data_IF_027935164965
#
_entry.id   IF_027935164965
#
_cell.length_a   1.000
_cell.length_b   1.000
_cell.length_c   1.000
_cell.angle_alpha   90.00
_cell.angle_beta   90.00
_cell.angle_gamma   90.00
#
_symmetry.space_group_name_H-M   'P 1'
#
loop_
_entity.id
_entity.type
_entity.pdbx_description
1 polymer ?
#
# COMPACT_ATOMS: atom_id res chain seq x y z
N UNK A 1 -16.60 -3.65 8.32
CA UNK A 1 -16.34 -2.96 7.15
C UNK A 1 -15.03 -2.98 6.55
N UNK A 2 -14.90 -3.08 5.24
CA UNK A 2 -13.08 -2.80 5.22
C UNK A 2 -13.18 -2.57 3.41
N UNK A 3 -12.09 -1.83 2.81
CA UNK A 3 -11.89 -1.61 1.52
C UNK A 3 -11.64 -3.29 0.46
N UNK A 4 -11.92 -3.40 -0.23
CA UNK A 4 -11.01 -4.56 -0.94
C UNK A 4 -10.05 -4.49 -1.66
N UNK A 5 -9.29 -3.21 -1.95
CA UNK A 5 -8.28 -2.73 -2.73
C UNK A 5 -7.06 -2.19 -2.26
N UNK A 6 -6.70 -2.36 -0.82
CA UNK A 6 -5.88 -2.00 -0.03
C UNK A 6 -4.88 -3.33 0.41
N UNK A 7 -5.02 -3.70 2.17
CA UNK A 7 -3.90 -4.16 2.27
C UNK A 7 -4.60 -5.68 1.96
N UNK A 8 -5.92 -5.63 1.64
CA UNK A 8 -6.73 -6.69 0.75
C UNK A 8 -6.26 -6.71 -0.43
N UNK A 9 -5.62 -7.13 -1.51
CA UNK A 9 -5.05 -6.81 -2.76
C UNK A 9 -5.97 -7.08 -4.11
N UNK A 10 -7.34 -6.85 -3.26
CA UNK A 10 -8.43 -7.20 -4.60
C UNK A 10 -8.93 -6.20 -5.14
N UNK A 11 -9.63 -5.73 -5.97
CA UNK A 11 -10.83 -5.14 -7.01
C UNK A 11 -11.27 -3.82 -5.85
N UNK A 12 -11.39 -2.71 -6.55
CA UNK A 12 -11.59 -1.16 -6.07
C UNK A 12 -13.27 -2.02 -5.28
N UNK A 13 -13.65 -1.95 -4.19
CA UNK A 13 -14.67 -1.81 -3.63
C UNK A 13 -14.58 -1.71 -1.68
N UNK A 14 -15.95 -2.35 -1.38
CA UNK A 14 -15.92 -2.21 -0.07
C UNK A 14 -16.77 -3.50 0.44
N UNK A 15 -16.39 -4.22 1.77
CA UNK A 15 -17.05 -5.51 2.16
C UNK A 15 -17.34 -4.83 3.35
N UNK A 16 -18.69 -5.25 3.50
CA UNK A 16 -19.43 -5.11 5.24
C UNK A 16 -19.70 -6.81 5.41
N UNK A 17 -19.16 -7.41 6.74
CA UNK A 17 -19.45 -8.55 7.37
C UNK A 17 -20.33 -8.17 8.38
N UNK A 18 -21.22 -9.04 8.84
CA UNK A 18 -22.27 -8.99 9.71
C UNK A 18 -22.20 -10.35 10.44
N UNK A 19 -21.74 -10.57 12.01
CA UNK A 19 -21.96 -12.03 12.72
C UNK A 19 -24.07 -11.56 12.87
N UNK A 20 -24.51 -10.96 13.35
CA UNK A 20 -25.47 -10.85 13.76
C UNK A 20 -26.55 -10.79 12.21
N UNK A 21 -27.37 -11.41 12.67
CA UNK A 21 -28.44 -11.98 11.68
C UNK A 21 -29.74 -11.03 11.21
N UNK A 22 -30.07 -10.48 12.68
CA UNK A 22 -31.29 -9.36 12.34
C UNK A 22 -30.67 -8.09 11.69
N UNK A 23 -29.61 -8.08 11.39
CA UNK A 23 -28.88 -6.72 11.07
C UNK A 23 -28.49 -6.98 9.92
N UNK A 24 -28.60 -8.44 9.24
CA UNK A 24 -28.14 -8.28 7.84
C UNK A 24 -29.26 -8.04 7.07
N UNK A 25 -30.29 -7.63 6.92
CA UNK A 25 -31.24 -7.50 5.93
C UNK A 25 -31.91 -5.94 6.33
N UNK A 26 -30.87 -4.76 7.10
CA UNK A 26 -31.32 -4.12 7.53
C UNK A 26 -29.68 -2.81 6.32
N UNK A 27 -28.53 -4.19 6.84
CA UNK A 27 -27.41 -4.01 5.88
C UNK A 27 -28.12 -4.28 4.29
N UNK A 28 -28.03 -4.98 4.27
CA UNK A 28 -28.54 -5.22 2.44
C UNK A 28 -29.52 -4.51 1.75
N UNK A 29 -30.62 -3.59 2.30
CA UNK A 29 -31.13 -2.87 2.26
C UNK A 29 -30.49 -1.32 1.92
N UNK A 30 -29.89 -1.11 3.02
CA UNK A 30 -29.01 0.03 3.31
C UNK A 30 -28.00 -0.03 2.04
N UNK A 31 -27.07 -0.84 2.08
CA UNK A 31 -26.46 -0.94 0.33
C UNK A 31 -27.03 -1.04 -1.19
N UNK A 32 -28.19 -1.63 -0.84
CA UNK A 32 -28.77 -1.69 -2.32
C UNK A 32 -30.43 -1.51 -1.70
N UNK A 33 -31.19 -0.03 -2.17
CA UNK A 33 -30.71 0.90 -3.55
C UNK A 33 -30.14 1.99 -2.34
N UNK A 34 -30.05 2.00 -1.23
CA UNK A 34 -29.72 3.35 -0.52
C UNK A 34 -28.26 4.04 -1.29
N UNK A 35 -27.64 2.85 -1.00
CA UNK A 35 -26.19 3.57 -1.28
C UNK A 35 -25.73 2.89 -2.51
N UNK A 36 -25.94 2.20 -3.30
CA UNK A 36 -25.41 1.54 -4.78
C UNK A 36 -26.77 1.16 -5.49
N UNK A 37 -26.60 1.51 -6.84
CA UNK A 37 -27.75 1.25 -7.90
C UNK A 37 -27.26 0.30 -8.07
N UNK A 38 -26.52 -0.76 -8.30
CA UNK A 38 -26.27 -2.11 -9.06
C UNK A 38 -25.10 -2.23 -8.75
N UNK A 39 -24.36 -3.29 -9.47
CA UNK A 39 -23.58 -4.51 -9.18
C UNK A 39 -22.90 -4.66 -10.22
N UNK A 40 -21.37 -4.94 -10.39
CA UNK A 40 -20.35 -5.65 -11.37
C UNK A 40 -19.92 -6.98 -10.72
N UNK A 41 -20.32 -7.91 -11.88
CA UNK A 41 -19.93 -9.09 -12.04
C UNK A 41 -18.79 -9.26 -11.77
N UNK A 42 -17.54 -8.66 -12.56
CA UNK A 42 -16.28 -8.70 -12.82
C UNK A 42 -15.36 -8.59 -11.29
N UNK A 43 -16.25 -7.33 -10.82
CA UNK A 43 -15.82 -7.33 -9.18
C UNK A 43 -15.96 -8.66 -8.17
N UNK A 44 -16.93 -9.61 -8.34
CA UNK A 44 -17.10 -10.53 -7.74
C UNK A 44 -15.88 -11.64 -8.13
N UNK A 45 -15.81 -11.72 -9.31
CA UNK A 45 -14.85 -12.55 -9.74
C UNK A 45 -13.47 -12.07 -9.79
N UNK A 46 -13.08 -11.41 -9.17
CA UNK A 46 -11.88 -10.91 -8.94
C UNK A 46 -11.45 -10.75 -7.61
N UNK A 47 -12.86 -10.26 -6.63
CA UNK A 47 -12.85 -10.41 -5.30
C UNK A 47 -12.52 -12.09 -4.96
N UNK A 48 -12.73 -12.60 -5.11
CA UNK A 48 -12.86 -14.37 -5.47
C UNK A 48 -11.67 -14.57 -5.22
N UNK A 49 -10.96 -14.72 -6.20
CA UNK A 49 -9.73 -14.60 -6.46
C UNK A 49 -8.82 -14.25 -5.61
N UNK A 50 -8.88 -13.20 -5.73
CA UNK A 50 -8.27 -12.36 -4.52
C UNK A 50 -8.49 -12.91 -2.40
N UNK A 51 -9.91 -13.44 -2.26
CA UNK A 51 -10.17 -14.32 -1.01
C UNK A 51 -9.67 -15.22 -1.26
N UNK A 52 -9.44 -16.53 -2.28
CA UNK A 52 -8.59 -17.65 -2.38
C UNK A 52 -6.76 -17.40 -2.02
N UNK A 53 -6.89 -16.72 -3.11
CA UNK A 53 -5.03 -16.06 -2.80
C UNK A 53 -5.21 -15.87 -1.22
N UNK A 54 -5.48 -14.79 -0.40
CA UNK A 54 -5.43 -14.44 1.10
C UNK A 54 -5.38 -15.89 1.65
N UNK A 55 -6.78 -16.56 1.74
CA UNK A 55 -6.92 -18.02 2.44
C UNK A 55 -5.67 -18.66 2.35
N UNK A 56 -4.44 -19.02 1.60
CA UNK A 56 -3.40 -19.66 0.69
C UNK A 56 -2.34 -18.53 1.17
N UNK A 57 -2.06 -17.42 0.92
CA UNK A 57 -0.72 -16.41 1.53
C UNK A 57 -1.13 -15.73 2.37
N UNK A 58 -2.42 -15.16 2.59
CA UNK A 58 -2.42 -14.14 3.71
C UNK A 58 -1.80 -13.82 4.87
N UNK A 59 -1.45 -15.67 5.79
CA UNK A 59 -1.11 -15.50 6.73
C UNK A 59 0.24 -14.97 6.74
N UNK A 60 1.23 -15.39 6.06
CA UNK A 60 2.06 -15.21 5.70
C UNK A 60 2.79 -13.70 5.14
N UNK A 61 2.27 -13.40 3.98
CA UNK A 61 1.86 -11.93 3.85
C UNK A 61 1.69 -10.70 4.59
N UNK A 62 0.78 -11.34 5.31
CA UNK A 62 0.38 -10.15 6.60
C UNK A 62 1.62 -9.91 7.51
N UNK A 63 2.08 -11.24 7.81
CA UNK A 63 3.18 -11.45 8.75
C UNK A 63 4.36 -10.09 8.55
N UNK A 64 4.59 -10.60 7.15
CA UNK A 64 5.90 -10.00 6.07
C UNK A 64 6.00 -8.55 5.99
N UNK A 65 4.40 -8.50 5.88
CA UNK A 65 3.80 -6.94 5.87
C UNK A 65 4.29 -6.01 7.32
N UNK A 66 3.64 -6.49 8.30
CA UNK A 66 4.50 -5.91 10.03
C UNK A 66 5.44 -5.79 10.14
N UNK A 67 6.19 -7.00 9.76
CA UNK A 67 7.30 -7.07 9.59
C UNK A 67 8.89 -6.17 8.85
N UNK A 68 8.40 -5.97 7.31
CA UNK A 68 8.68 -5.00 6.66
C UNK A 68 8.35 -3.71 7.04
N UNK A 69 7.51 -3.13 7.78
CA UNK A 69 6.87 -1.99 8.09
C UNK A 69 7.73 -1.56 9.86
N UNK A 70 8.31 -2.39 10.37
CA UNK A 70 8.90 -2.38 11.12
C UNK A 70 10.45 -1.43 10.71
N UNK A 71 10.89 -2.57 9.95
CA UNK A 71 12.11 -3.27 9.32
C UNK A 71 12.19 -1.47 8.95
N UNK A 72 11.30 -1.01 7.93
CA UNK A 72 11.37 0.69 7.54
C UNK A 72 11.70 1.76 8.18
N UNK A 73 10.61 1.43 9.19
CA UNK A 73 10.59 2.72 10.36
C UNK A 73 12.29 2.59 11.23
N UNK A 74 12.71 1.60 11.67
CA UNK A 74 13.80 1.31 12.11
C UNK A 74 15.16 1.73 11.42
N UNK A 75 15.00 1.92 10.24
CA UNK A 75 16.00 1.99 8.92
C UNK A 75 15.72 3.85 9.13
N UNK A 76 14.53 4.03 9.29
CA UNK A 76 14.51 5.51 9.04
C UNK A 76 15.08 6.44 10.26
N UNK A 77 15.06 5.72 11.04
CA UNK A 77 15.21 6.46 12.62
C UNK A 77 16.76 6.15 12.48
N UNK A 78 17.72 5.13 11.98
CA UNK A 78 18.88 5.08 11.63
C UNK A 78 19.31 6.14 10.84
N UNK A 79 18.95 6.64 9.96
CA UNK A 79 18.76 7.63 8.84
C UNK A 79 19.00 9.20 9.27
N UNK A 80 18.09 9.61 10.57
CA UNK A 80 17.97 10.45 11.02
C UNK A 80 16.52 11.19 10.64
N UNK A 81 15.83 10.11 10.06
CA UNK A 81 14.25 10.85 9.87
C UNK A 81 13.24 9.60 10.80
N UNK A 82 12.60 10.78 11.25
CA UNK A 82 12.39 10.18 12.98
C UNK A 82 10.69 9.74 12.40
N UNK A 83 10.22 8.65 12.52
CA UNK A 83 9.40 7.65 12.60
C UNK A 83 8.86 8.14 13.82
N UNK A 84 7.21 8.61 13.98
CA UNK A 84 6.04 8.61 15.20
C UNK A 84 6.17 6.83 16.07
N UNK A 85 5.90 7.24 17.21
CA UNK A 85 5.69 6.35 18.38
C UNK A 85 6.75 5.00 18.45
N UNK A 86 8.06 5.64 18.70
CA UNK A 86 9.73 5.09 18.59
C UNK A 86 9.63 4.09 20.19
N UNK A 87 8.18 4.39 21.03
CA UNK A 87 8.35 3.99 22.17
C UNK A 87 7.38 2.83 22.18
N UNK A 88 6.80 3.05 21.22
CA UNK A 88 5.44 1.77 21.03
C UNK A 88 5.97 0.67 19.99
N UNK A 89 7.53 0.85 20.06
CA UNK A 89 7.93 -0.27 18.37
C UNK A 89 7.47 0.31 17.39
N UNK A 90 6.93 1.78 16.92
CA UNK A 90 6.55 2.29 15.82
C UNK A 90 5.42 1.78 14.97
N UNK A 91 5.04 0.38 15.19
CA UNK A 91 4.30 0.17 14.09
C UNK A 91 3.73 -1.60 14.10
N UNK A 92 2.52 -1.92 14.38
CA UNK A 92 2.10 -2.76 14.09
C UNK A 92 1.09 -3.50 12.97
N UNK A 93 0.99 -2.95 12.07
CA UNK A 93 0.61 -2.30 10.87
C UNK A 93 1.26 -2.57 9.49
N UNK A 94 0.76 -1.95 8.53
CA UNK A 94 1.29 -2.02 7.43
C UNK A 94 2.03 -0.55 7.32
N UNK A 95 1.54 0.27 7.62
CA UNK A 95 1.96 1.59 7.85
C UNK A 95 2.68 2.31 8.97
N UNK A 96 3.84 3.45 8.38
CA UNK A 96 4.85 3.79 9.17
C UNK A 96 3.93 5.72 8.82
N UNK A 97 4.25 6.06 10.08
CA UNK A 97 4.01 7.46 9.98
C UNK A 97 5.35 8.32 10.61
N UNK A 98 5.88 9.18 9.96
CA UNK A 98 7.26 9.89 9.78
C UNK A 98 6.88 11.18 10.03
N UNK A 99 7.41 11.98 11.08
CA UNK A 99 7.51 13.50 11.13
C UNK A 99 8.59 14.07 10.43
N UNK A 100 8.15 14.81 9.38
CA UNK A 100 8.96 15.23 8.82
C UNK A 100 8.61 16.88 8.18
N UNK A 101 8.49 17.38 9.92
CA UNK A 101 8.47 18.97 9.74
C UNK A 101 9.86 19.71 9.77
N UNK A 102 10.77 18.96 10.53
CA UNK A 102 12.06 19.31 10.21
C UNK A 102 12.70 19.15 8.49
N UNK A 103 11.97 19.21 7.51
CA UNK A 103 12.22 18.98 6.05
C UNK A 103 11.01 19.92 5.57
N UNK A 104 10.18 19.98 5.96
CA UNK A 104 9.45 21.89 5.60
C UNK A 104 8.15 20.78 5.17
N UNK A 105 7.85 20.13 6.56
CA UNK A 105 6.47 19.97 6.25
C UNK A 105 6.16 18.84 5.02
N UNK A 106 4.76 17.94 5.20
CA UNK A 106 4.17 16.86 4.68
C UNK A 106 3.92 17.04 3.22
N UNK A 107 3.35 18.53 2.77
CA UNK A 107 3.41 18.70 1.34
C UNK A 107 4.80 19.17 0.49
N UNK A 108 5.58 19.62 0.98
CA UNK A 108 7.09 19.52 0.55
C UNK A 108 7.90 18.37 0.12
N UNK A 109 8.10 17.44 0.91
CA UNK A 109 8.45 16.58 1.33
C UNK A 109 7.68 15.65 0.16
N UNK A 110 6.28 14.61 0.59
CA UNK A 110 5.88 14.62 -0.26
C UNK A 110 5.77 14.22 -1.88
N UNK A 111 5.93 16.02 -2.12
CA UNK A 111 6.48 16.26 -3.57
C UNK A 111 7.90 16.10 -3.85
N UNK A 112 8.82 16.16 -3.08
CA UNK A 112 10.42 15.96 -3.07
C UNK A 112 10.39 14.42 -3.30
N UNK A 113 9.71 13.49 -3.12
CA UNK A 113 10.18 11.84 -2.86
C UNK A 113 9.33 11.57 -4.14
N UNK A 114 8.06 12.21 -4.49
CA UNK A 114 7.45 12.01 -5.57
C UNK A 114 8.49 12.46 -7.24
N UNK A 115 8.91 12.99 -6.94
CA UNK A 115 9.70 13.97 -8.25
C UNK A 115 10.95 12.43 -8.06
N UNK A 116 11.40 11.84 -6.87
CA UNK A 116 12.37 10.86 -7.15
C UNK A 116 12.06 9.18 -7.20
N UNK A 117 10.60 8.89 -7.94
CA UNK A 117 9.54 8.04 -7.84
C UNK A 117 9.33 7.37 -6.65
N UNK A 118 8.90 8.19 -5.74
CA UNK A 118 8.49 7.60 -3.81
C UNK A 118 7.82 8.16 -3.75
N UNK A 119 6.56 7.41 -4.38
CA UNK A 119 5.16 7.98 -3.72
C UNK A 119 4.47 7.96 -2.17
N UNK A 120 4.48 8.65 -1.40
CA UNK A 120 4.18 8.90 0.35
C UNK A 120 2.38 9.50 0.09
N UNK A 121 2.17 9.39 1.00
CA UNK A 121 0.89 10.69 1.43
C UNK A 121 1.54 11.41 2.39
N UNK A 122 0.98 12.54 2.07
CA UNK A 122 1.25 13.97 3.03
C UNK A 122 0.10 13.63 4.20
N UNK A 123 0.37 13.28 5.70
CA UNK A 123 -0.93 13.14 6.48
C UNK A 123 -0.39 14.19 7.60
N UNK A 124 -1.25 14.50 8.11
CA UNK A 124 -1.60 15.14 9.56
C UNK A 124 -0.94 14.17 10.99
N UNK A 125 -0.11 14.63 11.56
CA UNK A 125 0.04 13.98 12.97
C UNK A 125 -1.01 13.87 14.19
N UNK A 126 -0.87 13.49 14.82
CA UNK A 126 -2.30 13.80 16.04
C UNK A 126 -1.41 14.95 17.07
N UNK A 127 -0.57 15.71 16.82
CA UNK A 127 -0.57 17.16 17.05
C UNK A 127 -0.26 18.32 15.96
N UNK A 128 -0.76 18.18 14.90
CA UNK A 128 -1.04 18.96 14.36
C UNK A 128 -2.15 19.39 14.25
N UNK A 129 -2.07 21.06 14.22
CA UNK A 129 -3.53 21.92 14.58
C UNK A 129 -4.42 21.73 13.07
N UNK A 130 -3.73 21.46 11.77
CA UNK A 130 -4.90 21.80 10.77
C UNK A 130 -4.05 20.60 9.80
N UNK A 131 -5.48 19.79 9.19
CA UNK A 131 -4.64 18.71 8.45
C UNK A 131 -4.40 19.15 6.97
N UNK A 132 -5.20 20.54 6.62
CA UNK A 132 -4.24 20.96 5.79
C UNK A 132 -3.10 21.81 5.48
N UNK A 133 -2.15 21.31 6.70
CA UNK A 133 -0.73 22.25 6.87
C UNK A 133 -0.29 20.75 7.65
N UNK A 134 -0.40 19.75 7.34
CA UNK A 134 0.48 18.03 7.56
C UNK A 134 1.64 18.19 8.00
N UNK A 135 2.15 17.76 8.94
CA UNK A 135 3.78 17.74 9.78
C UNK A 135 4.14 16.89 9.23
N UNK A 136 3.36 15.25 8.92
CA UNK A 136 4.29 14.06 8.84
C UNK A 136 3.79 13.79 7.46
N UNK A 137 4.26 12.78 6.97
CA UNK A 137 4.26 11.48 6.28
C UNK A 137 3.77 10.54 6.52
N UNK A 138 3.15 9.71 5.30
CA UNK A 138 2.47 7.85 5.43
C UNK A 138 2.92 7.07 4.88
N UNK A 139 3.83 5.95 4.94
CA UNK A 139 4.14 5.24 4.03
C UNK A 139 3.49 3.74 4.41
N UNK A 140 3.07 2.96 3.37
CA UNK A 140 2.93 1.57 2.94
C UNK A 140 3.77 0.97 2.50
N UNK A 141 3.89 -0.45 3.48
CA UNK A 141 4.70 -0.93 3.01
C UNK A 141 4.34 -2.72 2.19
N UNK A 142 3.20 -2.65 2.47
CA UNK A 142 2.11 -4.00 1.52
C UNK A 142 2.48 -4.19 0.24
N UNK A 143 2.38 -3.07 -0.57
CA UNK A 143 2.25 -3.73 -2.07
C UNK A 143 4.04 -3.72 -2.41
N UNK A 144 4.62 -3.23 -1.59
CA UNK A 144 6.05 -3.61 -1.63
C UNK A 144 6.70 -4.98 -1.33
N UNK A 145 5.90 -5.48 -0.04
CA UNK A 145 5.86 -6.36 0.46
C UNK A 145 5.71 -7.65 -0.52
N UNK A 146 4.03 -7.70 -0.93
CA UNK A 146 3.60 -8.33 -2.52
C UNK A 146 4.44 -8.08 -3.62
N UNK A 147 5.47 -7.46 -3.88
CA UNK A 147 6.25 -7.60 -5.06
C UNK A 147 7.50 -8.56 -4.33
N UNK A 148 7.44 -8.89 -3.31
CA UNK A 148 8.77 -9.93 -2.86
C UNK A 148 9.66 -8.79 -2.22
N UNK A 149 9.44 -7.66 -1.80
CA UNK A 149 10.52 -7.34 -0.81
C UNK A 149 10.35 -7.47 0.91
N UNK A 150 11.49 -7.60 0.97
CA UNK A 150 12.22 -7.88 2.92
C UNK A 150 12.46 -6.73 2.94
N UNK A 151 12.85 -7.05 4.42
CA UNK A 151 14.24 -5.96 5.39
C UNK A 151 14.71 -5.41 4.35
N UNK A 152 15.87 -6.48 4.05
CA UNK A 152 17.05 -5.36 3.29
C UNK A 152 16.48 -4.36 2.41
N UNK A 153 15.36 -4.57 1.60
CA UNK A 153 14.95 -4.17 0.87
C UNK A 153 14.31 -2.53 1.49
N UNK A 154 13.77 -2.95 2.23
CA UNK A 154 12.88 -1.51 3.39
C UNK A 154 14.68 -0.90 3.82
N UNK A 155 15.68 -1.34 4.16
CA UNK A 155 17.07 -0.35 4.52
C UNK A 155 16.88 0.24 3.55
N UNK A 156 17.24 -0.11 2.34
CA UNK A 156 17.43 0.02 0.70
C UNK A 156 16.46 1.46 0.36
N UNK A 157 15.05 1.27 0.60
CA UNK A 157 14.01 2.50 0.25
C UNK A 157 14.58 3.31 1.56
N UNK A 158 14.66 3.32 2.83
CA UNK A 158 14.94 4.05 3.84
C UNK A 158 16.24 4.58 3.34
N UNK A 159 17.24 4.48 2.95
CA UNK A 159 18.22 5.46 2.48
C UNK A 159 18.26 6.01 1.24
N UNK A 160 16.68 5.54 0.17
CA UNK A 160 16.79 6.91 -0.70
C UNK A 160 15.39 7.98 -0.08
N UNK A 161 14.96 7.31 0.84
CA UNK A 161 13.81 8.22 1.49
C UNK A 161 14.82 9.65 2.03
N UNK A 162 16.07 9.03 3.02
CA UNK A 162 17.01 10.19 3.56
C UNK A 162 17.67 10.64 2.52
N UNK A 163 17.64 10.55 1.33
CA UNK A 163 19.24 10.73 0.73
C UNK A 163 18.11 11.90 -0.03
N UNK A 164 16.89 12.06 -0.37
CA UNK A 164 16.39 12.85 -0.84
C UNK A 164 16.06 14.10 0.48
N UNK A 165 15.71 13.60 1.76
CA UNK A 165 15.41 14.89 2.68
C UNK A 165 16.82 15.25 3.09
N UNK A 166 17.99 14.61 2.83
CA UNK A 166 19.58 15.38 2.75
C UNK A 166 19.75 16.21 1.95
N UNK A 167 18.78 16.72 0.93
CA UNK A 167 19.30 17.73 -0.51
C UNK A 167 19.17 17.12 -1.72
N UNK A 168 19.77 15.56 -1.54
CA UNK A 168 20.08 14.98 -2.68
C UNK A 168 19.02 15.53 -4.19
N UNK A 169 19.87 15.56 -5.58
CA UNK A 169 18.73 16.15 -5.84
C UNK A 169 17.86 14.98 -6.68
N UNK A 170 16.67 14.95 -6.65
CA UNK A 170 15.79 13.72 -6.79
C UNK A 170 15.33 13.17 -8.04
N UNK A 171 16.19 13.93 -8.91
CA UNK A 171 16.28 13.36 -10.13
C UNK A 171 17.71 12.25 -10.16
N UNK A 172 18.84 12.72 -8.90
CA UNK A 172 19.96 11.10 -9.23
C UNK A 172 18.85 10.26 -8.50
N UNK A 173 18.09 10.02 -7.41
CA UNK A 173 18.02 9.38 -6.70
C UNK A 173 16.92 8.43 -6.98
N UNK A 174 16.25 8.99 -8.46
CA UNK A 174 14.69 8.49 -9.30
C UNK A 174 15.61 6.96 -10.24
N UNK A 175 16.92 7.59 -10.39
CA UNK A 175 17.42 6.70 -11.20
C UNK A 175 17.83 5.51 -10.44
N UNK A 176 18.41 5.64 -9.55
CA UNK A 176 18.47 4.44 -8.72
C UNK A 176 17.14 3.76 -7.84
N UNK A 177 16.37 4.32 -7.66
CA UNK A 177 15.32 4.00 -7.36
C UNK A 177 14.49 3.20 -8.65
N UNK A 178 14.28 3.38 -10.12
CA UNK A 178 14.15 2.78 -11.16
C UNK A 178 15.09 1.81 -10.89
N UNK A 179 16.26 1.83 -11.16
CA UNK A 179 17.15 0.66 -11.09
C UNK A 179 17.23 -0.51 -9.83
N UNK A 180 16.71 -0.22 -8.71
CA UNK A 180 16.05 -1.05 -8.02
C UNK A 180 15.06 -2.00 -7.88
N UNK A 181 14.16 -1.60 -8.72
CA UNK A 181 12.63 -1.67 -8.56
C UNK A 181 12.75 -2.83 -9.89
N UNK A 182 13.33 -2.91 -11.23
CA UNK A 182 13.52 -3.71 -11.60
C UNK A 182 13.48 -4.90 -11.44
N UNK A 183 14.27 -5.16 -10.30
CA UNK A 183 14.60 -6.91 -9.51
C UNK A 183 13.04 -7.08 -9.28
N UNK A 184 12.11 -6.53 -8.71
CA UNK A 184 10.68 -6.60 -8.04
C UNK A 184 9.32 -6.19 -9.01
N UNK A 185 9.46 -7.22 -9.87
CA UNK A 185 8.05 -6.90 -10.93
C UNK A 185 6.59 -7.95 -10.87
N UNK A 186 7.48 -9.44 -10.00
CA UNK A 186 6.50 -10.30 -10.41
C UNK A 186 5.77 -10.18 -8.52
N UNK A 187 4.35 -10.64 -8.95
CA UNK A 187 3.85 -10.73 -7.63
C UNK A 187 4.60 -12.24 -6.64
N UNK A 188 4.09 -12.05 -5.45
CA UNK A 188 4.73 -12.85 -4.84
C UNK A 188 3.84 -14.11 -4.05
N UNK A 189 3.08 -13.00 -3.90
CA UNK A 189 1.87 -13.42 -2.41
C UNK A 189 1.04 -13.38 -3.57
N UNK A 190 0.55 -14.41 -5.11
CA UNK A 190 -0.55 -14.05 -5.55
C UNK A 190 -0.33 -15.77 -7.00
N UNK A 191 -1.26 -16.61 -6.90
CA UNK A 191 -1.33 -17.38 -7.91
C UNK A 191 -0.78 -17.13 -8.95
N UNK A 192 0.17 -17.55 -9.86
CA UNK A 192 0.85 -17.39 -11.28
C UNK A 192 -0.30 -17.47 -12.46
N UNK A 193 0.07 -16.59 -12.89
CA UNK A 193 -1.19 -16.46 -14.11
C UNK A 193 -0.61 -17.05 -15.26
N UNK A 194 -1.33 -17.81 -15.72
CA UNK A 194 -0.56 -18.84 -17.32
C UNK A 194 -0.60 -17.68 -18.58
N UNK A 195 0.58 -16.73 -19.28
CA UNK A 195 -0.05 -16.04 -20.07
C UNK A 195 -0.89 -16.43 -21.00
N UNK A 196 -0.64 -18.31 -21.80
CA UNK A 196 -0.97 -18.67 -22.72
C UNK A 196 -2.65 -18.42 -22.51
N UNK A 197 -3.34 -18.50 -21.10
CA UNK A 197 -4.49 -18.45 -20.97
C UNK A 197 -4.89 -17.31 -21.50
N UNK A 198 -4.64 -16.59 -21.33
CA UNK A 198 -4.56 -14.84 -20.99
C UNK A 198 -4.85 -14.93 -22.49
N UNK A 199 -3.86 -15.38 -23.20
CA UNK A 199 -3.65 -15.08 -24.91
C UNK A 199 -4.87 -15.90 -25.48
N UNK A 200 -5.43 -16.93 -24.89
CA UNK A 200 -6.40 -17.89 -25.70
C UNK A 200 -7.49 -17.16 -25.39
N UNK A 201 -8.01 -16.97 -24.42
CA UNK A 201 -9.24 -15.77 -23.77
C UNK A 201 -9.68 -14.92 -24.91
N UNK A 202 -8.45 -13.95 -24.70
CA UNK A 202 -8.23 -12.36 -25.42
C UNK A 202 -8.65 -12.58 -26.91
N UNK A 203 -7.71 -13.70 -27.35
CA UNK A 203 -7.70 -13.72 -28.73
C UNK A 203 -8.50 -14.34 -29.39
N UNK A 204 -9.45 -15.40 -28.57
CA UNK A 204 -10.89 -15.89 -28.90
C UNK A 204 -11.51 -14.31 -29.06
N UNK A 205 -11.50 -13.53 -27.94
CA UNK A 205 -13.03 -12.22 -27.91
C UNK A 205 -12.70 -11.32 -29.79
N UNK A 206 -11.57 -11.65 -30.31
CA UNK A 206 -12.02 -10.81 -31.47
C UNK A 206 -11.35 -9.40 -31.12
N UNK A 207 -11.60 -9.18 -29.94
CA UNK A 207 -10.87 -7.80 -29.43
C UNK A 207 -10.66 -6.63 -30.75
N UNK A 208 -9.67 -6.60 -31.98
CA UNK A 208 -9.37 -5.99 -32.44
C UNK A 208 -10.04 -5.77 -34.07
N UNK A 209 -11.03 -6.53 -34.32
CA UNK A 209 -11.94 -6.55 -35.33
C UNK A 209 -12.39 -5.65 -35.96
#
# INVERSE_FOLDING_TARGET
TSSTHKTFPGPQGGLIAAVVEDKVNELQKAVFPVFTSNYHLHRYAATYVTLVEMEHFGAEYARRVVENARALAEALAEQGVPPVAEALGYTRTHQVAVDVSKFGGGDKVAAKLEEANIIVNKNALPWDKSVLKPSGIRLGVQEMTRFGMGKDEMREIAKFIARVLSGEEPAGVRRDVVEFRKAYLEIKYGFKIDRGIIEKVFGSLNLYA
#
